data_IF_288746662933
#
_entry.id   IF_288746662933
#
_cell.length_a   1.000
_cell.length_b   1.000
_cell.length_c   1.000
_cell.angle_alpha   90.00
_cell.angle_beta   90.00
_cell.angle_gamma   90.00
#
_symmetry.space_group_name_H-M   'P 1'
#
loop_
_entity.id
_entity.type
_entity.pdbx_description
1 polymer ?
#
# COMPACT_ATOMS: atom_id res chain seq x y z
N UNK A 1 -35.84 -27.15 -0.22
CA UNK A 1 -35.27 -25.62 -0.31
C UNK A 1 -34.13 -25.45 -0.06
N UNK A 2 -32.68 -25.73 -0.58
CA UNK A 2 -31.83 -25.26 0.06
C UNK A 2 -31.39 -23.62 -0.46
N UNK A 3 -31.27 -23.10 0.77
CA UNK A 3 -30.76 -21.36 0.89
C UNK A 3 -29.42 -21.78 -0.07
N UNK A 4 -29.18 -21.50 -1.37
CA UNK A 4 -27.71 -21.44 -1.96
C UNK A 4 -27.18 -20.03 -1.27
N UNK A 5 -26.48 -20.15 -0.32
CA UNK A 5 -25.07 -19.09 0.31
C UNK A 5 -24.46 -18.24 -1.06
N UNK A 6 -25.01 -17.25 -1.12
CA UNK A 6 -24.25 -16.86 -2.42
C UNK A 6 -22.78 -16.65 -1.76
N UNK A 7 -22.04 -17.15 -2.26
CA UNK A 7 -20.61 -16.53 -2.36
C UNK A 7 -20.10 -15.36 -2.43
N UNK A 8 -20.58 -14.97 -1.15
CA UNK A 8 -19.74 -13.31 -0.99
C UNK A 8 -18.23 -13.34 -1.47
N UNK A 9 -18.18 -13.63 -2.55
CA UNK A 9 -16.91 -12.55 -3.39
C UNK A 9 -16.25 -11.45 -2.21
N UNK A 10 -15.40 -12.24 -1.34
CA UNK A 10 -14.60 -11.24 -0.71
C UNK A 10 -14.20 -9.84 -1.23
N UNK A 11 -14.27 -8.92 -1.96
CA UNK A 11 -13.90 -8.22 -2.84
C UNK A 11 -12.63 -7.92 -2.36
N UNK A 12 -11.58 -8.42 -3.03
CA UNK A 12 -9.74 -7.83 -2.10
C UNK A 12 -10.03 -6.08 -2.19
N UNK A 13 -10.38 -5.43 -1.25
CA UNK A 13 -9.81 -3.64 -1.43
C UNK A 13 -8.62 -3.36 -1.84
N UNK A 14 -8.30 -2.26 -2.54
CA UNK A 14 -6.90 -1.90 -3.33
C UNK A 14 -6.79 -0.77 -2.10
N UNK A 15 -5.46 -0.76 -1.69
CA UNK A 15 -4.47 -0.73 -0.59
C UNK A 15 -3.84 0.30 -1.15
N UNK A 16 -3.48 1.82 -1.25
CA UNK A 16 -2.08 2.51 -1.35
C UNK A 16 -1.31 2.34 0.02
N UNK A 17 0.33 1.93 0.05
CA UNK A 17 1.18 2.31 1.07
C UNK A 17 2.16 3.26 0.44
N UNK A 18 2.10 4.14 1.04
CA UNK A 18 3.39 5.44 1.37
C UNK A 18 4.67 4.66 2.20
N UNK A 19 6.04 5.25 1.56
CA UNK A 19 6.76 5.10 2.19
C UNK A 19 7.92 6.64 1.91
N UNK A 20 8.28 6.83 2.97
CA UNK A 20 9.43 8.02 3.18
C UNK A 20 11.14 7.48 2.25
N UNK A 21 11.42 8.33 2.04
CA UNK A 21 12.80 7.59 1.66
C UNK A 21 13.99 7.69 2.49
N UNK A 22 13.32 8.17 3.50
CA UNK A 22 14.56 7.79 4.12
C UNK A 22 14.27 5.79 4.84
N UNK A 23 13.50 5.34 4.66
CA UNK A 23 12.93 4.22 4.91
C UNK A 23 13.27 3.14 3.82
N UNK A 24 13.66 3.95 2.69
CA UNK A 24 14.48 3.05 1.60
C UNK A 24 15.76 2.69 1.74
N UNK A 25 16.59 3.90 2.38
CA UNK A 25 17.96 3.34 2.89
C UNK A 25 18.33 4.36 1.73
N UNK A 26 17.19 5.04 0.69
CA UNK A 26 18.44 5.84 -0.83
C UNK A 26 18.59 6.68 -0.17
N UNK A 27 20.15 7.47 -0.85
CA UNK A 27 20.46 8.71 -0.32
C UNK A 27 20.45 8.63 -1.99
N UNK A 28 18.97 9.68 -2.02
CA UNK A 28 18.87 10.15 -3.37
C UNK A 28 19.54 11.12 -3.40
N UNK A 29 20.83 11.61 -4.60
CA UNK A 29 21.50 12.48 -5.46
C UNK A 29 20.55 13.52 -5.68
N UNK A 30 19.55 13.41 -5.97
CA UNK A 30 18.22 14.09 -6.56
C UNK A 30 17.60 15.12 -5.60
N UNK A 31 17.21 16.05 -5.72
CA UNK A 31 16.12 16.53 -4.82
C UNK A 31 14.79 16.09 -4.55
N UNK A 32 14.62 15.91 -6.15
CA UNK A 32 13.17 15.65 -6.57
C UNK A 32 12.41 14.65 -6.37
N UNK A 33 12.89 13.75 -5.37
CA UNK A 33 12.36 12.53 -5.23
C UNK A 33 12.20 12.40 -3.37
N UNK A 34 10.82 12.23 -2.96
CA UNK A 34 10.63 12.61 -1.41
C UNK A 34 9.38 11.44 -0.90
N UNK A 35 9.67 9.93 -1.58
CA UNK A 35 8.91 8.86 -1.10
C UNK A 35 9.05 7.68 -2.33
N UNK A 36 7.94 7.10 -1.87
CA UNK A 36 7.55 5.85 -2.30
C UNK A 36 5.98 5.40 -2.71
N UNK A 37 5.40 5.00 -3.40
CA UNK A 37 3.88 4.22 -3.31
C UNK A 37 4.08 2.90 -3.94
N UNK A 38 3.14 2.07 -3.27
CA UNK A 38 2.78 0.75 -3.71
C UNK A 38 1.04 0.71 -3.77
N UNK A 39 0.48 -0.08 -4.78
CA UNK A 39 -0.85 -0.21 -4.43
C UNK A 39 -1.16 -1.59 -4.74
N UNK A 40 -1.63 -2.45 -3.45
CA UNK A 40 -2.19 -3.85 -3.22
C UNK A 40 -3.17 -4.06 -3.16
N UNK A 41 -3.71 -4.98 -3.24
CA UNK A 41 -4.82 -5.51 -3.10
C UNK A 41 -5.20 -6.96 -1.70
N UNK A 42 -5.72 -6.25 -0.75
CA UNK A 42 -6.15 -6.42 0.50
C UNK A 42 -6.61 -6.58 1.27
N UNK A 43 -7.48 -7.68 2.48
CA UNK A 43 -9.03 -7.32 3.15
C UNK A 43 -8.73 -6.16 3.89
N UNK A 44 -7.50 -6.01 4.81
CA UNK A 44 -7.34 -5.54 5.87
C UNK A 44 -6.02 -4.69 5.89
N UNK A 45 -5.52 -4.08 6.30
CA UNK A 45 -4.52 -2.97 6.58
C UNK A 45 -3.03 -3.64 6.70
N UNK A 46 -3.12 -4.56 7.64
CA UNK A 46 -1.71 -5.44 8.33
C UNK A 46 -1.52 -6.27 6.98
N UNK A 47 -2.21 -6.90 6.00
CA UNK A 47 -2.05 -7.49 4.78
C UNK A 47 -1.50 -6.80 3.88
N UNK A 48 -2.11 -5.42 4.06
CA UNK A 48 -1.85 -5.08 2.61
C UNK A 48 -0.63 -4.32 3.34
N UNK A 49 0.02 -3.87 4.33
CA UNK A 49 1.21 -3.87 4.35
C UNK A 49 2.52 -5.25 4.21
N UNK A 50 2.04 -6.34 4.36
CA UNK A 50 2.88 -7.34 4.05
C UNK A 50 2.92 -7.21 2.90
N UNK A 51 1.89 -7.27 2.26
CA UNK A 51 1.96 -7.40 0.79
C UNK A 51 2.74 -6.42 -0.19
N UNK A 52 3.01 -4.97 0.25
CA UNK A 52 3.44 -4.32 -0.01
C UNK A 52 4.80 -4.04 -0.09
N UNK A 53 5.28 -4.28 0.91
CA UNK A 53 6.92 -5.08 1.32
C UNK A 53 7.42 -6.07 0.76
N UNK A 54 6.52 -7.06 0.12
CA UNK A 54 7.25 -7.89 -1.02
C UNK A 54 6.82 -7.76 -2.44
N UNK A 55 6.65 -6.45 -2.62
CA UNK A 55 6.38 -5.80 -4.28
C UNK A 55 8.33 -5.47 -4.49
N UNK A 56 8.68 -5.95 -5.51
CA UNK A 56 9.21 -5.29 -6.33
C UNK A 56 9.37 -4.37 -6.81
N UNK A 57 8.36 -3.42 -7.06
CA UNK A 57 8.23 -2.36 -7.86
C UNK A 57 7.63 -1.39 -7.13
N UNK A 58 8.04 0.21 -6.99
CA UNK A 58 7.80 1.28 -6.29
C UNK A 58 7.56 2.25 -7.22
N UNK A 59 6.50 3.06 -7.03
CA UNK A 59 6.30 4.39 -7.58
C UNK A 59 6.96 5.54 -6.68
N UNK A 60 7.70 5.73 -7.65
CA UNK A 60 9.00 7.32 -7.04
C UNK A 60 7.92 8.30 -7.13
N UNK A 61 7.93 8.90 -5.82
CA UNK A 61 6.88 10.56 -5.31
C UNK A 61 7.96 11.30 -5.50
N UNK A 62 7.57 12.60 -6.18
CA UNK A 62 8.31 13.89 -6.70
C UNK A 62 8.30 14.79 -5.19
N UNK A 63 7.78 14.01 -3.86
CA UNK A 63 7.14 15.16 -2.92
C UNK A 63 7.70 14.29 -1.37
N UNK A 64 7.81 14.94 -0.72
CA UNK A 64 8.18 14.45 0.66
C UNK A 64 7.20 13.59 1.37
N UNK A 65 7.08 12.05 1.43
CA UNK A 65 6.73 11.24 2.38
C UNK A 65 7.22 11.70 3.97
N UNK A 66 6.07 12.53 5.24
CA UNK A 66 7.09 12.46 6.07
C UNK A 66 6.91 11.24 6.88
N UNK A 67 5.74 10.36 7.00
CA UNK A 67 5.95 9.11 7.48
C UNK A 67 5.06 7.79 6.60
N UNK A 68 4.86 6.91 7.46
CA UNK A 68 4.57 5.68 6.47
C UNK A 68 2.91 5.66 6.65
N UNK A 69 2.22 5.63 5.75
CA UNK A 69 0.85 5.94 5.79
C UNK A 69 0.77 4.48 4.88
N UNK A 70 -0.74 4.19 4.75
CA UNK A 70 -1.73 2.90 4.74
C UNK A 70 -2.81 3.36 4.16
N UNK A 71 -3.59 3.42 3.20
CA UNK A 71 -4.56 3.86 2.55
C UNK A 71 -5.92 2.64 2.27
N UNK A 72 -7.05 2.75 2.92
CA UNK A 72 -7.86 3.78 3.56
C UNK A 72 -7.83 3.41 4.98
N UNK A 73 -7.17 4.21 6.07
CA UNK A 73 -6.92 4.40 7.32
C UNK A 73 -7.94 3.52 7.69
N UNK A 74 -9.22 3.93 7.79
CA UNK A 74 -10.33 2.74 8.39
C UNK A 74 -10.95 2.22 6.98
N UNK A 75 -10.64 0.55 7.06
CA UNK A 75 -11.22 0.58 5.94
C UNK A 75 -13.00 -0.56 6.28
N UNK A 76 -13.78 0.43 5.91
CA UNK A 76 -15.56 0.43 6.08
C UNK A 76 -15.69 -1.05 6.29
#
# INVERSE_FOLDING_TARGET
>A
MYKSYKTQTKYRRAWCIRLPTAFAGIKLDEPKIGGFQTVVQANDHQTAWCMAMMQDQWEILTFTVKEISIFPINPL
#
